data_IF_915707225723
#
_entry.id   IF_915707225723
#
_cell.length_a   1.000
_cell.length_b   1.000
_cell.length_c   1.000
_cell.angle_alpha   90.00
_cell.angle_beta   90.00
_cell.angle_gamma   90.00
#
_symmetry.space_group_name_H-M   'P 1'
#
loop_
_entity.id
_entity.type
_entity.pdbx_description
1 polymer ?
#
# COMPACT_ATOMS: atom_id res chain seq x y z
N UNK A 1 9.44 1.36 -2.76
CA UNK A 1 8.83 1.71 -4.07
C UNK A 1 7.87 2.83 -3.98
N UNK A 2 8.58 3.15 -4.85
CA UNK A 2 7.31 4.78 -5.42
C UNK A 2 6.30 4.07 -5.72
N UNK A 3 4.92 4.95 -6.05
CA UNK A 3 3.70 4.48 -6.74
C UNK A 3 4.33 4.20 -8.40
N UNK A 4 5.07 5.44 -8.98
CA UNK A 4 5.61 4.90 -9.81
C UNK A 4 6.09 3.64 -10.61
N UNK A 5 6.75 3.08 -9.84
CA UNK A 5 7.68 1.78 -9.88
C UNK A 5 6.53 0.80 -10.11
N UNK A 6 5.58 0.93 -8.91
CA UNK A 6 4.18 -0.54 -8.93
C UNK A 6 3.42 -0.32 -9.86
N UNK A 7 3.27 1.31 -10.64
CA UNK A 7 2.52 1.25 -11.81
C UNK A 7 3.04 0.76 -13.08
N UNK A 8 4.20 0.88 -13.32
CA UNK A 8 4.99 0.88 -14.37
C UNK A 8 5.36 -1.07 -14.42
N UNK A 9 5.21 -1.62 -12.75
CA UNK A 9 5.73 -2.75 -13.23
C UNK A 9 4.00 -3.82 -13.65
N UNK A 10 2.68 -3.16 -12.91
CA UNK A 10 1.38 -3.30 -13.22
C UNK A 10 0.95 -3.25 -14.34
N UNK A 11 1.43 -2.19 -15.21
CA UNK A 11 0.86 -1.39 -16.77
C UNK A 11 -0.57 -1.08 -15.79
N UNK A 12 -0.81 -0.25 -14.54
CA UNK A 12 -1.27 0.42 -14.30
C UNK A 12 -1.11 2.28 -14.50
N UNK A 13 -1.80 2.99 -14.27
CA UNK A 13 -1.93 4.02 -13.65
C UNK A 13 -1.43 4.60 -12.63
N UNK A 14 -0.58 5.69 -12.01
CA UNK A 14 -0.12 5.87 -10.69
C UNK A 14 -0.76 6.71 -10.12
N UNK A 15 -2.15 7.05 -10.35
CA UNK A 15 -3.22 7.29 -9.70
C UNK A 15 -3.80 6.12 -8.94
N UNK A 16 -4.30 4.76 -9.81
CA UNK A 16 -4.41 3.73 -9.47
C UNK A 16 -3.59 2.93 -8.06
N UNK A 17 -2.62 3.05 -8.04
CA UNK A 17 -1.96 2.77 -7.46
C UNK A 17 -1.73 3.40 -5.99
N UNK A 18 -2.09 4.96 -6.02
CA UNK A 18 -2.18 5.84 -4.99
C UNK A 18 -3.53 5.77 -4.47
N UNK A 19 -4.67 5.63 -5.01
CA UNK A 19 -6.05 4.89 -4.27
C UNK A 19 -6.09 3.91 -4.13
N UNK A 20 -5.66 2.35 -5.04
CA UNK A 20 -5.25 1.01 -3.76
C UNK A 20 -4.86 1.40 -2.26
N UNK A 21 -3.46 1.85 -1.96
CA UNK A 21 -2.88 2.18 -0.87
C UNK A 21 -3.73 3.04 -0.03
N UNK A 22 -3.90 3.76 -0.37
CA UNK A 22 -5.10 4.78 0.38
C UNK A 22 -6.10 3.87 0.99
N UNK A 23 -6.96 3.36 -0.14
CA UNK A 23 -7.58 2.37 0.88
C UNK A 23 -7.30 0.90 1.41
N UNK A 24 -6.23 0.40 1.40
CA UNK A 24 -5.72 -0.59 2.57
C UNK A 24 -5.24 0.43 3.67
N UNK A 25 -4.72 1.64 3.41
CA UNK A 25 -4.33 2.85 4.68
C UNK A 25 -5.15 2.68 5.61
N UNK A 26 -6.58 3.01 5.15
CA UNK A 26 -7.64 3.08 5.38
C UNK A 26 -8.45 1.69 6.44
N UNK A 27 -8.18 0.94 5.60
CA UNK A 27 -8.52 -0.69 6.23
C UNK A 27 -8.02 -1.25 7.49
N UNK A 28 -6.90 -0.72 7.44
CA UNK A 28 -5.57 -1.49 8.42
C UNK A 28 -5.78 -0.17 9.78
N UNK A 29 -6.15 1.35 9.27
CA UNK A 29 -6.48 2.29 10.20
C UNK A 29 -4.86 2.46 10.83
N UNK A 30 -3.62 2.63 9.19
CA UNK A 30 -2.79 3.23 9.28
C UNK A 30 -2.73 4.75 8.54
N UNK A 31 -1.31 4.98 8.78
CA UNK A 31 -0.62 6.31 7.95
C UNK A 31 0.15 6.13 7.25
N UNK A 32 1.08 5.51 7.25
CA UNK A 32 2.41 4.94 6.67
C UNK A 32 2.77 3.88 6.04
N UNK A 33 3.60 3.26 5.40
CA UNK A 33 4.35 1.98 4.65
C UNK A 33 4.89 1.31 6.05
N UNK A 34 5.54 2.05 6.85
CA UNK A 34 6.07 1.21 7.73
C UNK A 34 4.61 0.91 8.88
N UNK A 35 3.70 1.65 9.50
CA UNK A 35 2.20 1.30 9.80
C UNK A 35 2.04 -0.03 9.46
N UNK A 36 1.94 0.05 8.40
CA UNK A 36 1.10 -1.03 7.80
C UNK A 36 2.36 -2.34 7.59
N UNK A 37 3.36 -2.25 7.02
CA UNK A 37 4.44 -3.43 7.51
C UNK A 37 4.04 -3.77 8.84
N UNK A 38 4.19 -2.99 10.18
CA UNK A 38 4.08 -3.77 11.65
C UNK A 38 2.75 -4.70 11.47
N UNK A 39 1.58 -3.80 11.57
CA UNK A 39 0.47 -3.98 11.79
C UNK A 39 0.07 -5.66 10.92
N UNK A 40 0.78 -5.62 9.60
CA UNK A 40 0.33 -6.66 9.14
C UNK A 40 1.41 -8.11 9.70
N UNK A 41 2.57 -7.65 9.99
CA UNK A 41 3.12 -8.44 10.98
C UNK A 41 2.84 -9.12 12.01
N UNK A 42 2.62 -8.05 13.15
CA UNK A 42 1.28 -8.61 13.91
C UNK A 42 0.21 -9.42 13.65
N UNK A 43 -0.29 -9.01 12.52
CA UNK A 43 -1.73 -9.69 12.14
C UNK A 43 -1.28 -10.68 11.45
N UNK A 44 0.02 -11.52 11.66
CA UNK A 44 0.02 -12.75 11.00
C UNK A 44 -0.04 -12.81 9.34
N UNK A 45 -0.16 -11.55 8.32
CA UNK A 45 -0.82 -11.68 7.33
C UNK A 45 0.80 -11.79 6.12
N UNK A 46 1.78 -11.34 6.57
CA UNK A 46 2.73 -12.01 5.90
C UNK A 46 3.84 -11.64 6.65
#
# INVERSE_FOLDING_TARGET
MKNKEIADELFISSKTVGTHRSNIYSKFHVRTITELYFKLKSDSLI
#
